data_IF_873261714303
#
_entry.id   IF_873261714303
#
_cell.length_a   1.000
_cell.length_b   1.000
_cell.length_c   1.000
_cell.angle_alpha   90.00
_cell.angle_beta   90.00
_cell.angle_gamma   90.00
#
_symmetry.space_group_name_H-M   'P 1'
#
loop_
_entity.id
_entity.type
_entity.pdbx_description
1 polymer ?
#
# COMPACT_ATOMS: atom_id res chain seq x y z
N UNK A 1 -13.99 -18.75 -77.20
CA UNK A 1 -12.08 -18.88 -77.10
C UNK A 1 -11.92 -19.63 -76.50
N UNK A 2 -11.08 -20.71 -76.55
CA UNK A 2 -10.24 -21.83 -75.36
C UNK A 2 -9.16 -21.86 -75.55
N UNK A 3 -8.27 -21.26 -74.22
CA UNK A 3 -7.20 -21.45 -73.76
C UNK A 3 -6.49 -22.86 -73.09
N UNK A 4 -5.78 -23.48 -74.03
CA UNK A 4 -5.08 -24.84 -73.13
C UNK A 4 -3.99 -24.30 -72.74
N UNK A 5 -3.66 -24.16 -71.35
CA UNK A 5 -2.37 -24.31 -70.34
C UNK A 5 -1.69 -25.77 -71.32
N UNK A 6 -0.88 -25.55 -71.44
CA UNK A 6 0.18 -26.76 -71.77
C UNK A 6 1.33 -26.66 -70.68
N UNK A 7 0.53 -27.96 -69.77
CA UNK A 7 1.66 -27.97 -68.55
C UNK A 7 3.01 -29.10 -68.86
N UNK A 8 4.22 -28.25 -69.39
CA UNK A 8 5.56 -29.30 -69.33
C UNK A 8 5.45 -29.55 -67.88
N UNK A 9 5.39 -31.19 -68.02
CA UNK A 9 5.90 -32.00 -66.96
C UNK A 9 7.21 -32.30 -67.33
N UNK A 10 8.22 -31.41 -66.82
CA UNK A 10 10.02 -32.10 -66.82
C UNK A 10 10.36 -33.16 -66.12
N UNK A 11 10.16 -34.58 -66.71
CA UNK A 11 10.73 -35.88 -65.90
C UNK A 11 12.18 -35.68 -65.33
N UNK A 12 11.71 -34.90 -64.20
CA UNK A 12 13.12 -35.18 -63.33
C UNK A 12 13.38 -36.53 -62.65
N UNK A 13 14.30 -37.45 -64.05
CA UNK A 13 14.56 -38.39 -63.73
C UNK A 13 16.28 -38.31 -62.87
N UNK A 14 15.53 -38.63 -61.41
CA UNK A 14 16.78 -38.88 -60.01
C UNK A 14 17.06 -40.61 -60.24
N UNK A 15 18.11 -40.53 -61.47
CA UNK A 15 18.87 -41.63 -61.00
C UNK A 15 19.88 -41.53 -59.92
N UNK A 16 20.45 -41.76 -58.53
CA UNK A 16 21.38 -42.03 -58.13
C UNK A 16 21.10 -42.79 -56.87
N UNK A 17 21.26 -44.05 -56.22
CA UNK A 17 21.38 -44.38 -54.68
C UNK A 17 21.55 -43.51 -54.12
N UNK A 18 20.86 -43.63 -52.84
CA UNK A 18 21.36 -42.46 -51.45
C UNK A 18 22.78 -42.87 -50.45
N UNK A 19 23.54 -41.55 -50.93
CA UNK A 19 24.79 -41.83 -50.56
C UNK A 19 24.73 -42.48 -48.94
N UNK A 20 25.70 -43.53 -48.90
CA UNK A 20 25.55 -44.65 -47.52
C UNK A 20 25.72 -43.93 -45.76
N UNK A 21 26.15 -42.40 -46.12
CA UNK A 21 25.88 -41.17 -44.56
C UNK A 21 24.37 -41.31 -44.34
N UNK A 22 23.17 -41.38 -45.64
CA UNK A 22 21.86 -40.93 -45.30
C UNK A 22 21.09 -41.87 -44.91
N UNK A 23 21.44 -43.03 -45.20
CA UNK A 23 21.03 -44.23 -44.63
C UNK A 23 21.37 -43.98 -43.22
N UNK A 24 22.78 -44.12 -42.68
CA UNK A 24 22.97 -44.04 -41.60
C UNK A 24 22.19 -43.24 -40.52
N UNK A 25 21.91 -42.09 -41.20
CA UNK A 25 21.52 -41.05 -40.73
C UNK A 25 19.75 -41.53 -40.19
N UNK A 26 19.20 -41.47 -41.28
CA UNK A 26 17.84 -42.63 -41.54
C UNK A 26 17.37 -43.35 -40.32
N UNK A 27 18.97 -44.45 -40.76
CA UNK A 27 18.66 -45.80 -39.40
C UNK A 27 18.65 -45.27 -37.73
N UNK A 28 19.51 -44.12 -37.64
CA UNK A 28 19.42 -43.95 -36.20
C UNK A 28 18.57 -43.16 -35.71
N UNK A 29 17.61 -42.09 -36.70
CA UNK A 29 16.19 -41.70 -36.07
C UNK A 29 15.24 -42.38 -36.18
N UNK A 30 15.08 -43.46 -37.20
CA UNK A 30 14.18 -44.73 -37.01
C UNK A 30 14.36 -45.71 -35.54
N UNK A 31 15.73 -46.20 -35.02
CA UNK A 31 15.94 -46.38 -33.60
C UNK A 31 15.80 -45.46 -32.62
N UNK A 32 15.43 -44.12 -32.83
CA UNK A 32 15.28 -43.10 -31.92
C UNK A 32 13.97 -43.19 -31.14
N UNK A 33 12.84 -43.10 -32.68
CA UNK A 33 11.20 -42.81 -32.62
C UNK A 33 10.97 -44.20 -32.10
N UNK A 34 11.40 -45.90 -31.94
CA UNK A 34 11.59 -46.96 -31.86
C UNK A 34 9.87 -47.38 -32.81
N UNK A 35 10.58 -46.88 -34.28
CA UNK A 35 9.65 -47.79 -35.11
C UNK A 35 9.72 -49.12 -35.44
N UNK A 36 8.28 -49.55 -35.60
CA UNK A 36 8.85 -51.46 -36.05
C UNK A 36 9.22 -51.69 -36.97
N UNK A 37 9.87 -52.52 -36.99
CA UNK A 37 11.50 -53.27 -37.53
C UNK A 37 10.80 -53.60 -39.38
N UNK A 38 9.33 -53.82 -39.21
CA UNK A 38 8.86 -53.98 -40.62
C UNK A 38 8.69 -52.85 -41.69
N UNK A 39 8.39 -52.28 -40.51
CA UNK A 39 8.07 -50.57 -41.26
C UNK A 39 9.68 -49.97 -41.69
N UNK A 40 10.51 -49.81 -40.48
CA UNK A 40 11.77 -49.98 -41.03
C UNK A 40 12.94 -50.19 -42.25
N UNK A 41 12.42 -51.59 -42.46
CA UNK A 41 12.43 -52.47 -43.99
C UNK A 41 12.34 -51.68 -45.06
N UNK A 42 10.67 -51.56 -44.87
CA UNK A 42 10.07 -50.73 -46.30
C UNK A 42 10.38 -49.73 -46.49
N UNK A 43 11.08 -48.63 -45.03
CA UNK A 43 11.13 -47.19 -45.36
C UNK A 43 12.49 -47.46 -46.62
N UNK A 44 13.47 -48.06 -45.72
CA UNK A 44 15.04 -48.34 -46.71
C UNK A 44 14.70 -49.01 -47.69
N UNK A 45 13.59 -49.62 -48.32
CA UNK A 45 13.63 -50.34 -49.63
C UNK A 45 13.35 -49.11 -50.40
N UNK A 46 12.33 -48.26 -49.96
CA UNK A 46 11.85 -47.16 -50.61
C UNK A 46 13.52 -45.81 -50.93
N UNK A 47 14.19 -45.58 -50.15
CA UNK A 47 15.19 -45.03 -49.85
C UNK A 47 16.36 -45.76 -51.31
N UNK A 48 16.43 -47.06 -50.80
CA UNK A 48 17.14 -47.55 -51.61
C UNK A 48 17.09 -47.86 -53.12
N UNK A 49 15.67 -47.88 -53.11
CA UNK A 49 14.45 -48.16 -54.56
C UNK A 49 14.85 -46.40 -55.21
N UNK A 50 14.99 -45.20 -54.93
CA UNK A 50 14.67 -43.81 -55.32
C UNK A 50 13.05 -43.83 -54.96
N UNK A 51 12.55 -44.33 -54.69
CA UNK A 51 10.90 -43.89 -54.66
C UNK A 51 10.61 -43.37 -53.54
N UNK A 52 9.51 -42.07 -53.91
CA UNK A 52 9.04 -41.75 -52.64
C UNK A 52 8.06 -42.17 -51.81
N UNK A 53 8.11 -42.54 -50.77
CA UNK A 53 7.29 -42.71 -49.69
C UNK A 53 5.72 -42.78 -49.64
N UNK A 54 4.94 -43.77 -49.74
CA UNK A 54 3.59 -43.82 -49.85
C UNK A 54 3.01 -42.50 -49.19
N UNK A 55 2.36 -41.58 -49.97
CA UNK A 55 1.60 -40.63 -49.35
C UNK A 55 0.67 -40.84 -48.28
N UNK A 56 0.61 -40.52 -46.86
CA UNK A 56 -0.45 -40.77 -45.92
C UNK A 56 -0.80 -39.10 -45.85
N UNK A 57 -2.28 -39.47 -46.58
CA UNK A 57 -2.98 -38.13 -46.05
C UNK A 57 -2.98 -37.37 -44.11
N UNK A 58 -3.04 -36.64 -44.17
CA UNK A 58 -2.71 -36.03 -43.04
C UNK A 58 -3.70 -35.87 -42.19
N UNK A 59 -5.05 -35.93 -42.83
CA UNK A 59 -6.47 -36.33 -42.16
C UNK A 59 -6.21 -38.03 -41.38
N UNK A 60 -5.61 -38.78 -42.02
CA UNK A 60 -5.01 -40.59 -41.16
C UNK A 60 -4.46 -40.10 -40.11
N UNK A 61 -3.33 -39.62 -40.11
CA UNK A 61 -2.31 -39.03 -38.90
C UNK A 61 -3.46 -38.52 -37.92
N UNK A 62 -3.99 -39.50 -36.92
CA UNK A 62 -4.71 -39.64 -35.64
C UNK A 62 -3.46 -39.36 -34.51
N UNK A 63 -3.07 -38.24 -34.72
CA UNK A 63 -2.37 -37.78 -33.53
C UNK A 63 -3.19 -38.80 -32.22
N UNK A 64 -2.74 -39.47 -32.27
CA UNK A 64 -3.66 -40.24 -30.47
C UNK A 64 -3.34 -39.63 -29.51
N UNK A 65 -2.28 -38.63 -29.29
CA UNK A 65 -2.20 -37.98 -27.99
C UNK A 65 -2.28 -36.71 -28.32
N UNK A 66 -3.28 -36.47 -28.51
CA UNK A 66 -3.82 -34.42 -28.21
C UNK A 66 -4.82 -34.88 -27.15
N UNK A 67 -5.85 -35.46 -27.23
CA UNK A 67 -6.72 -35.89 -26.33
C UNK A 67 -6.06 -37.21 -24.78
N UNK A 68 -5.05 -37.17 -24.51
CA UNK A 68 -4.82 -37.73 -23.16
C UNK A 68 -3.77 -37.44 -22.67
N UNK A 69 -3.22 -36.31 -23.23
CA UNK A 69 -2.25 -35.37 -22.20
C UNK A 69 -3.38 -34.73 -21.17
N UNK A 70 -3.91 -36.11 -20.43
CA UNK A 70 -4.56 -35.27 -19.31
C UNK A 70 -4.05 -34.01 -18.98
N UNK A 71 -5.01 -32.58 -19.10
CA UNK A 71 -4.71 -31.53 -18.21
C UNK A 71 -3.63 -31.27 -17.21
N UNK A 72 -2.84 -31.89 -16.87
CA UNK A 72 -2.25 -31.74 -16.14
C UNK A 72 -2.49 -30.03 -15.53
N UNK A 73 -3.21 -30.35 -14.18
CA UNK A 73 -3.50 -28.90 -13.66
C UNK A 73 -2.41 -28.33 -14.13
N UNK A 74 -2.68 -26.67 -15.20
CA UNK A 74 -1.11 -26.26 -15.23
C UNK A 74 -1.36 -25.23 -14.00
N UNK A 75 -0.29 -25.41 -12.56
CA UNK A 75 -0.21 -24.84 -11.66
C UNK A 75 -0.21 -23.26 -12.34
N UNK A 76 -1.18 -22.99 -12.05
CA UNK A 76 -1.66 -21.63 -12.64
C UNK A 76 -0.22 -20.60 -11.81
N UNK A 77 0.72 -20.62 -12.92
CA UNK A 77 1.66 -19.83 -12.42
C UNK A 77 1.11 -18.48 -12.07
N UNK A 78 1.23 -17.65 -10.61
CA UNK A 78 1.09 -16.37 -10.26
C UNK A 78 1.16 -15.54 -11.28
N UNK A 79 0.19 -14.86 -12.15
CA UNK A 79 0.26 -13.94 -13.22
C UNK A 79 1.89 -13.06 -13.09
N UNK A 80 2.58 -12.75 -14.02
CA UNK A 80 3.68 -12.38 -14.02
C UNK A 80 3.25 -10.88 -13.24
N UNK A 81 4.06 -10.34 -12.47
CA UNK A 81 3.60 -8.96 -12.31
C UNK A 81 3.45 -7.78 -13.03
N UNK A 82 2.45 -7.55 -13.74
CA UNK A 82 2.10 -6.80 -14.49
C UNK A 82 2.05 -4.93 -14.08
N UNK A 83 3.09 -4.17 -14.53
CA UNK A 83 2.40 -2.88 -13.97
C UNK A 83 1.03 -2.59 -13.60
N UNK A 84 0.67 -1.74 -12.48
CA UNK A 84 -0.62 -1.63 -12.35
C UNK A 84 -1.10 -0.09 -12.82
N UNK A 85 -1.98 0.47 -13.37
CA UNK A 85 -2.38 1.94 -14.26
C UNK A 85 -2.25 2.86 -12.67
N UNK A 86 -1.40 4.05 -13.16
CA UNK A 86 -1.71 5.08 -12.12
C UNK A 86 -2.92 5.45 -11.32
N UNK A 87 -3.95 5.52 -11.87
CA UNK A 87 -5.69 5.19 -10.87
C UNK A 87 -5.63 4.46 -10.00
N UNK A 88 -5.27 2.76 -10.10
CA UNK A 88 -5.47 1.90 -9.43
C UNK A 88 -4.46 2.16 -8.09
N UNK A 89 -2.79 3.16 -8.79
CA UNK A 89 -2.30 3.01 -7.17
C UNK A 89 -2.58 3.86 -6.34
N UNK A 90 -3.16 5.39 -6.95
CA UNK A 90 -3.44 6.21 -6.39
C UNK A 90 -4.90 5.65 -5.49
N UNK A 91 -5.82 5.04 -5.99
CA UNK A 91 -6.96 4.21 -5.44
C UNK A 91 -6.41 3.45 -4.15
N UNK A 92 -5.45 2.42 -4.36
CA UNK A 92 -4.83 2.48 -3.34
C UNK A 92 -4.16 2.62 -1.84
N UNK A 93 -4.20 4.01 -1.98
CA UNK A 93 -3.43 4.67 -0.97
C UNK A 93 -2.04 4.75 -0.99
N UNK A 94 -1.77 3.67 -1.91
CA UNK A 94 0.19 3.19 -2.08
C UNK A 94 0.70 4.16 -2.83
N UNK A 95 0.25 5.43 -3.48
CA UNK A 95 1.02 6.33 -3.73
C UNK A 95 1.67 7.45 -2.83
N UNK A 96 0.82 7.36 -1.97
CA UNK A 96 1.25 8.68 -0.77
C UNK A 96 2.49 8.13 -0.04
N UNK A 97 3.57 9.27 0.23
CA UNK A 97 4.72 9.11 0.56
C UNK A 97 4.52 9.11 1.80
N UNK A 98 5.48 8.26 2.65
CA UNK A 98 4.96 8.69 4.36
C UNK A 98 5.63 9.70 4.46
N UNK A 99 5.48 10.89 5.40
CA UNK A 99 6.03 12.01 5.84
C UNK A 99 7.19 11.01 6.58
N UNK A 100 8.36 12.78 6.00
CA UNK A 100 9.69 12.17 6.85
C UNK A 100 9.45 12.25 8.25
N UNK A 101 9.66 11.13 8.84
CA UNK A 101 10.29 11.46 10.29
C UNK A 101 11.72 11.26 10.75
N UNK A 102 11.81 12.08 11.16
CA UNK A 102 13.31 11.56 11.52
C UNK A 102 13.16 10.58 12.83
N UNK A 103 14.66 9.30 12.89
CA UNK A 103 14.54 8.34 13.71
C UNK A 103 14.96 9.34 15.20
N UNK A 104 14.45 9.10 16.17
CA UNK A 104 14.61 9.34 17.35
C UNK A 104 16.43 9.05 17.52
N UNK A 105 17.02 9.97 17.30
CA UNK A 105 18.56 9.88 17.21
C UNK A 105 18.51 9.50 19.07
N UNK A 106 19.14 8.68 19.17
CA UNK A 106 19.92 7.70 20.65
C UNK A 106 21.35 8.72 20.58
N UNK A 107 22.04 9.33 19.87
CA UNK A 107 22.82 10.30 20.16
C UNK A 107 23.03 11.14 20.36
N UNK A 108 22.07 12.16 20.18
CA UNK A 108 21.83 13.28 20.66
C UNK A 108 21.78 13.30 22.21
N UNK A 109 22.83 13.85 23.42
CA UNK A 109 22.86 13.45 24.22
C UNK A 109 22.04 14.87 24.82
N UNK A 110 21.29 14.72 26.08
CA UNK A 110 20.08 14.75 26.56
C UNK A 110 20.84 16.05 26.93
N UNK A 111 21.88 16.58 27.85
CA UNK A 111 23.11 17.12 28.37
C UNK A 111 23.05 18.33 26.89
N UNK A 112 23.50 18.36 25.89
CA UNK A 112 23.36 19.30 24.85
C UNK A 112 22.34 20.36 24.76
N UNK A 113 21.32 19.41 24.37
CA UNK A 113 19.59 19.67 24.54
C UNK A 113 19.48 20.96 25.69
N UNK A 114 19.87 20.33 27.07
CA UNK A 114 19.16 21.42 28.30
C UNK A 114 20.24 22.43 28.45
N UNK A 115 21.34 22.49 28.03
CA UNK A 115 22.55 23.12 27.73
C UNK A 115 22.21 24.70 26.58
N UNK A 116 21.46 23.79 25.53
CA UNK A 116 21.08 25.13 24.55
C UNK A 116 19.74 25.48 25.47
N UNK A 117 18.95 24.98 25.83
CA UNK A 117 17.36 25.28 26.50
C UNK A 117 17.83 26.43 27.33
N UNK A 118 19.00 26.43 28.21
CA UNK A 118 19.07 26.79 29.32
C UNK A 118 19.73 28.03 28.80
N UNK A 119 20.62 28.30 27.62
CA UNK A 119 21.29 29.07 27.18
C UNK A 119 20.49 30.12 26.49
N UNK A 120 19.21 29.54 25.86
CA UNK A 120 18.46 30.44 25.01
C UNK A 120 17.10 31.17 25.64
N UNK A 121 16.99 30.08 27.01
CA UNK A 121 15.68 31.08 28.04
C UNK A 121 16.86 31.82 29.27
N UNK A 122 17.78 31.93 29.60
CA UNK A 122 18.33 32.43 30.35
C UNK A 122 19.61 33.11 29.78
N UNK A 123 20.21 33.21 28.68
CA UNK A 123 21.41 33.47 28.47
C UNK A 123 22.73 32.90 28.64
N UNK A 124 22.82 31.55 29.67
CA UNK A 124 23.87 30.67 30.59
C UNK A 124 23.48 29.55 30.81
N UNK A 125 24.73 28.55 30.69
CA UNK A 125 24.48 27.20 30.84
C UNK A 125 23.71 27.53 32.82
N UNK A 126 22.77 26.37 32.90
CA UNK A 126 22.45 26.56 34.61
C UNK A 126 22.88 24.80 34.86
N UNK A 127 23.59 24.86 36.09
CA UNK A 127 23.52 23.50 36.50
C UNK A 127 21.97 23.08 37.09
N UNK A 128 21.61 21.98 36.71
CA UNK A 128 20.17 20.82 37.29
C UNK A 128 19.86 21.36 38.81
N UNK A 129 20.96 21.64 39.80
CA UNK A 129 20.09 22.34 41.09
C UNK A 129 19.94 23.39 40.86
N UNK A 130 20.15 24.35 40.64
CA UNK A 130 19.52 25.52 40.25
C UNK A 130 18.36 25.50 39.20
N UNK A 131 18.15 24.93 38.35
CA UNK A 131 17.23 24.58 37.19
C UNK A 131 15.78 24.21 38.60
N UNK A 132 16.11 22.77 39.51
CA UNK A 132 15.27 22.70 40.51
C UNK A 132 14.54 23.70 41.19
N UNK A 133 15.59 24.83 41.74
CA UNK A 133 15.05 25.74 42.61
C UNK A 133 14.60 26.76 42.15
N UNK A 134 14.76 26.93 40.76
CA UNK A 134 13.88 28.40 40.01
C UNK A 134 13.03 27.89 39.52
N UNK A 135 12.80 26.41 39.23
CA UNK A 135 11.44 26.01 38.88
C UNK A 135 10.49 25.65 39.95
N UNK A 136 10.77 25.39 41.04
CA UNK A 136 9.72 25.45 42.77
C UNK A 136 9.60 26.90 43.03
N UNK A 137 10.35 27.86 42.80
CA UNK A 137 10.08 29.59 42.88
C UNK A 137 9.27 30.13 42.04
N UNK A 138 9.14 29.28 40.74
CA UNK A 138 8.13 30.07 39.74
C UNK A 138 6.28 29.38 40.17
N UNK A 139 6.97 28.40 41.03
CA UNK A 139 5.11 28.01 41.17
C UNK A 139 4.37 28.86 42.33
N UNK A 140 5.01 30.19 42.63
CA UNK A 140 4.30 31.11 42.86
C UNK A 140 3.50 31.99 42.10
N UNK A 141 2.64 31.72 41.54
CA UNK A 141 1.44 32.01 40.64
C UNK A 141 1.16 32.88 41.31
N UNK A 142 0.95 33.98 40.32
CA UNK A 142 0.27 35.45 41.24
C UNK A 142 -0.93 35.32 41.77
N UNK A 143 -0.81 35.71 43.14
CA UNK A 143 -2.13 35.62 43.87
C UNK A 143 -3.05 35.98 43.01
N UNK A 144 -3.75 35.46 42.56
CA UNK A 144 -5.23 35.64 41.75
C UNK A 144 -6.24 35.99 42.68
N UNK A 145 -6.20 37.30 43.28
CA UNK A 145 -7.15 37.67 43.72
C UNK A 145 -8.16 37.35 43.93
N UNK A 146 -8.74 36.68 44.97
CA UNK A 146 -9.89 35.35 44.86
C UNK A 146 -11.27 36.24 44.42
N UNK A 147 -11.17 37.89 44.77
CA UNK A 147 -12.34 38.71 43.87
C UNK A 147 -12.29 38.64 42.29
N UNK A 148 -11.02 38.98 41.71
CA UNK A 148 -11.17 39.21 40.06
C UNK A 148 -11.61 37.56 39.86
N UNK A 149 -11.47 36.55 39.87
CA UNK A 149 -12.38 35.76 39.78
C UNK A 149 -13.49 35.85 39.87
N UNK A 150 -13.94 35.88 40.67
CA UNK A 150 -15.57 36.25 40.98
C UNK A 150 -16.07 36.98 40.12
N UNK A 151 -15.39 37.81 39.94
CA UNK A 151 -16.02 39.16 39.26
C UNK A 151 -15.94 38.32 37.53
N UNK A 152 -14.74 37.73 36.82
CA UNK A 152 -14.54 36.71 35.67
C UNK A 152 -15.87 36.00 35.16
N UNK A 153 -15.97 35.37 36.28
CA UNK A 153 -16.91 33.95 36.50
C UNK A 153 -18.19 35.21 35.86
N UNK A 154 -18.44 35.65 36.70
CA UNK A 154 -19.65 36.38 36.27
C UNK A 154 -19.97 37.38 35.00
N UNK A 155 -19.14 37.72 34.66
CA UNK A 155 -18.63 37.95 33.09
C UNK A 155 -19.10 37.11 32.38
N UNK A 156 -18.31 35.87 32.16
CA UNK A 156 -18.45 35.00 31.17
C UNK A 156 -19.64 34.22 31.45
N UNK A 157 -20.69 34.19 32.31
CA UNK A 157 -22.22 33.91 32.54
C UNK A 157 -22.90 34.51 31.89
N UNK A 158 -22.45 35.96 32.00
CA UNK A 158 -22.94 37.34 31.17
C UNK A 158 -22.67 36.66 29.71
N UNK A 159 -21.98 37.04 29.16
CA UNK A 159 -21.59 36.56 27.71
C UNK A 159 -21.89 35.34 27.12
N UNK A 160 -22.38 34.67 28.12
CA UNK A 160 -22.53 33.07 27.47
C UNK A 160 -24.93 33.14 27.47
N UNK A 161 -24.86 33.93 28.45
CA UNK A 161 -26.65 34.54 27.95
C UNK A 161 -26.60 35.47 26.80
N UNK A 162 -26.09 36.45 26.57
CA UNK A 162 -26.02 37.19 25.91
C UNK A 162 -25.74 36.80 24.14
N UNK A 163 -24.90 35.65 24.42
CA UNK A 163 -24.31 35.04 22.91
C UNK A 163 -25.53 33.94 22.66
N UNK A 164 -26.42 33.17 23.84
CA UNK A 164 -27.86 33.15 23.51
C UNK A 164 -28.82 33.66 22.88
N UNK A 165 -29.04 34.99 23.39
CA UNK A 165 -30.05 35.70 23.10
C UNK A 165 -29.89 36.44 21.26
N UNK A 166 -28.45 36.27 20.96
CA UNK A 166 -27.88 37.13 19.69
C UNK A 166 -28.55 35.56 18.75
N UNK A 167 -27.80 34.34 19.43
CA UNK A 167 -28.54 33.13 18.39
C UNK A 167 -30.10 32.81 18.48
N UNK A 168 -30.70 33.35 19.31
CA UNK A 168 -31.93 33.37 19.47
C UNK A 168 -33.13 34.62 18.54
N UNK A 169 -32.26 35.50 17.97
CA UNK A 169 -32.34 36.42 17.26
C UNK A 169 -31.93 35.71 15.42
N UNK A 170 -31.40 35.35 15.81
CA UNK A 170 -30.95 34.39 14.52
C UNK A 170 -31.87 33.26 14.47
N UNK A 171 -32.61 32.70 14.97
CA UNK A 171 -33.64 31.35 15.15
C UNK A 171 -32.60 30.08 15.39
N UNK A 172 -31.81 30.52 16.28
CA UNK A 172 -30.89 29.07 16.20
C UNK A 172 -30.53 28.81 17.57
N UNK A 173 -31.17 29.22 18.19
CA UNK A 173 -31.60 28.95 20.12
C UNK A 173 -30.99 27.24 20.53
N UNK A 174 -31.98 26.73 19.66
CA UNK A 174 -32.17 25.26 19.80
C UNK A 174 -31.06 24.53 19.91
N UNK A 175 -30.01 24.83 18.68
CA UNK A 175 -28.88 24.53 18.54
C UNK A 175 -27.67 24.56 19.55
N UNK A 176 -28.08 25.58 20.41
CA UNK A 176 -26.80 26.10 20.77
C UNK A 176 -27.41 26.09 22.88
N UNK A 177 -28.39 26.12 23.09
CA UNK A 177 -28.89 26.02 24.25
C UNK A 177 -28.41 25.01 25.29
N UNK A 178 -28.28 23.79 24.67
CA UNK A 178 -28.16 21.91 25.50
C UNK A 178 -26.41 22.79 25.86
N UNK A 179 -25.81 23.34 25.03
CA UNK A 179 -24.19 23.61 25.20
C UNK A 179 -23.95 24.75 25.94
N UNK A 180 -24.34 25.87 26.08
CA UNK A 180 -24.43 26.74 26.67
C UNK A 180 -25.44 26.84 28.50
N UNK A 181 -26.26 26.08 28.16
CA UNK A 181 -26.81 25.30 29.85
C UNK A 181 -25.82 24.71 30.18
N UNK A 182 -25.05 23.97 29.77
CA UNK A 182 -24.21 23.09 30.64
C UNK A 182 -23.08 23.78 30.57
N UNK A 183 -22.54 25.40 30.17
CA UNK A 183 -21.47 26.10 30.41
C UNK A 183 -21.54 26.88 31.66
N UNK A 184 -22.61 27.49 31.26
CA UNK A 184 -23.44 28.46 32.87
C UNK A 184 -23.46 27.41 33.77
N UNK A 185 -23.90 26.02 34.06
CA UNK A 185 -24.00 25.30 35.21
C UNK A 185 -22.53 25.14 35.61
N UNK A 186 -21.88 25.07 34.91
CA UNK A 186 -20.17 24.64 35.27
C UNK A 186 -19.95 25.74 35.84
N UNK A 187 -19.85 27.12 35.26
CA UNK A 187 -19.39 28.44 35.70
C UNK A 187 -19.90 28.73 37.00
N UNK A 188 -21.58 28.46 37.42
CA UNK A 188 -22.14 28.78 38.84
C UNK A 188 -21.68 27.56 39.54
N UNK A 189 -21.39 26.65 39.63
CA UNK A 189 -20.49 25.43 40.55
C UNK A 189 -19.03 26.00 40.94
N UNK A 190 -18.71 26.73 39.87
CA UNK A 190 -16.90 27.26 40.27
C UNK A 190 -17.39 28.39 41.19
N UNK A 191 -18.63 29.33 40.75
CA UNK A 191 -18.69 30.72 41.43
C UNK A 191 -19.19 29.70 43.11
N UNK A 192 -19.80 29.41 43.46
CA UNK A 192 -20.50 28.34 44.21
C UNK A 192 -19.18 28.20 45.55
N UNK A 193 -17.94 27.46 44.80
CA UNK A 193 -17.13 26.90 45.52
C UNK A 193 -16.75 27.88 45.58
N UNK A 194 -15.81 29.01 44.73
CA UNK A 194 -14.84 29.90 45.32
C UNK A 194 -16.23 30.82 46.66
N UNK A 195 -17.15 31.11 46.64
CA UNK A 195 -18.32 31.49 47.80
C UNK A 195 -17.95 30.51 48.89
N UNK A 196 -17.80 29.36 48.94
CA UNK A 196 -17.55 28.52 49.93
C UNK A 196 -16.37 28.69 50.75
N UNK A 197 -15.27 28.95 50.13
CA UNK A 197 -13.80 29.06 50.13
C UNK A 197 -13.61 30.46 51.04
N UNK A 198 -14.16 31.35 50.50
CA UNK A 198 -14.61 32.70 51.13
C UNK A 198 -15.21 32.78 52.40
N UNK A 199 -15.76 32.25 52.16
CA UNK A 199 -16.79 32.43 54.12
C UNK A 199 -15.99 31.03 55.10
N UNK A 200 -15.25 30.19 53.92
CA UNK A 200 -14.44 29.06 55.49
C UNK A 200 -13.05 30.32 55.69
N UNK A 201 -12.57 30.61 54.79
CA UNK A 201 -11.50 31.55 55.09
C UNK A 201 -11.30 32.90 56.17
N UNK A 202 -12.89 33.57 55.87
CA UNK A 202 -13.40 34.32 57.03
C UNK A 202 -13.65 33.85 58.23
N UNK A 203 -13.58 32.61 58.69
CA UNK A 203 -14.06 31.80 60.08
C UNK A 203 -12.60 31.31 60.64
N UNK A 204 -11.54 31.32 59.94
CA UNK A 204 -10.50 31.07 60.41
C UNK A 204 -9.61 32.29 61.79
N UNK A 205 -10.43 33.47 61.16
CA UNK A 205 -9.40 35.18 61.67
C UNK A 205 -10.31 35.41 62.89
N UNK A 206 -11.71 34.39 63.66
CA UNK A 206 -12.01 35.12 64.98
C UNK A 206 -11.43 33.89 66.42
#
# INVERSE_FOLDING_TARGET
MNITRNFNTTKFERSKKPPKNNINVLQSLMKEVNLNCKLQDEILNFAESGQSLPYIPKNLIKTENVEKAHLKKVLKLPPRPMQRMKSKIESTGSYEREPYRPDYSKTRPSKEKERLQNMMAFGKDLDEDLLKQKLQSKDVAPEIDSSNLITEILTEIKEREDFLEEMSQLGLREKYLPEIECQISLRLKELEKLNKMKRTEGKQDK
#
